data_IF_866778319928
#
_entry.id   IF_866778319928
#
_cell.length_a   1.000
_cell.length_b   1.000
_cell.length_c   1.000
_cell.angle_alpha   90.00
_cell.angle_beta   90.00
_cell.angle_gamma   90.00
#
_symmetry.space_group_name_H-M   'P 1'
#
loop_
_entity.id
_entity.type
_entity.pdbx_description
1 polymer ?
#
# COMPACT_ATOMS: atom_id res chain seq x y z
N UNK A 1 -12.04 -6.87 -29.26
CA UNK A 1 -13.41 -6.58 -27.82
C UNK A 1 -12.45 -7.22 -27.25
N UNK A 2 -11.70 -6.67 -26.29
CA UNK A 2 -10.87 -7.59 -24.71
C UNK A 2 -11.61 -7.69 -23.82
N UNK A 3 -10.84 -9.23 -23.84
CA UNK A 3 -12.34 -9.94 -22.29
C UNK A 3 -10.53 -9.57 -21.26
N UNK A 4 -11.34 -8.67 -20.47
CA UNK A 4 -11.53 -8.46 -19.43
C UNK A 4 -11.86 -9.78 -18.15
N UNK A 5 -10.76 -10.52 -18.10
CA UNK A 5 -10.67 -11.41 -17.21
C UNK A 5 -11.18 -11.69 -15.60
N UNK A 6 -12.44 -11.48 -15.79
CA UNK A 6 -13.11 -11.58 -14.30
C UNK A 6 -12.86 -12.41 -13.27
N UNK A 7 -12.04 -12.39 -12.28
CA UNK A 7 -11.32 -13.40 -11.77
C UNK A 7 -12.51 -14.13 -10.88
N UNK A 8 -12.99 -14.84 -11.22
CA UNK A 8 -13.96 -15.75 -10.27
C UNK A 8 -13.29 -16.69 -9.07
N UNK A 9 -13.96 -16.11 -7.90
CA UNK A 9 -13.40 -15.95 -6.54
C UNK A 9 -14.07 -18.14 -6.39
N UNK A 10 -12.87 -18.84 -6.51
CA UNK A 10 -13.11 -20.34 -5.79
C UNK A 10 -12.81 -19.56 -4.54
N UNK A 11 -13.78 -20.42 -4.24
CA UNK A 11 -14.22 -20.64 -2.54
C UNK A 11 -13.68 -21.21 -1.69
N UNK A 12 -11.86 -21.29 -1.81
CA UNK A 12 -11.21 -22.09 -1.50
C UNK A 12 -11.05 -21.34 0.41
N UNK A 13 -11.27 -22.32 1.29
CA UNK A 13 -11.21 -21.79 2.41
C UNK A 13 -12.05 -20.55 2.88
N UNK A 14 -12.60 -20.06 3.95
CA UNK A 14 -13.49 -19.08 4.23
C UNK A 14 -12.06 -18.74 5.86
N UNK A 15 -11.06 -18.47 4.84
CA UNK A 15 -9.79 -18.29 5.74
C UNK A 15 -9.86 -16.48 5.77
N UNK A 16 -10.63 -16.36 7.49
CA UNK A 16 -11.42 -15.03 6.99
C UNK A 16 -9.91 -13.79 7.41
N UNK A 17 -9.66 -13.22 6.02
CA UNK A 17 -8.72 -12.06 6.52
C UNK A 17 -8.89 -11.39 7.57
N UNK A 18 -7.81 -11.34 8.73
CA UNK A 18 -7.91 -10.34 9.74
C UNK A 18 -8.01 -8.88 9.46
N UNK A 19 -8.47 -8.49 10.42
CA UNK A 19 -9.02 -6.93 10.65
C UNK A 19 -8.01 -6.10 10.69
N UNK A 20 -6.98 -6.97 11.44
CA UNK A 20 -5.33 -6.04 10.84
C UNK A 20 -4.99 -5.95 9.92
N UNK A 21 -4.90 -7.25 9.11
CA UNK A 21 -4.47 -6.81 7.74
C UNK A 21 -5.06 -5.51 6.89
N UNK A 22 -6.68 -5.54 6.77
CA UNK A 22 -7.29 -4.60 6.62
C UNK A 22 -7.34 -3.23 7.04
N UNK A 23 -6.74 -2.95 8.05
CA UNK A 23 -5.87 -1.70 8.70
C UNK A 23 -5.19 -1.53 8.29
N UNK A 24 -4.39 -2.40 7.94
CA UNK A 24 -2.61 -2.08 7.21
C UNK A 24 -2.88 -1.78 5.68
N UNK A 25 -4.21 -2.33 5.08
CA UNK A 25 -4.36 -1.78 3.51
C UNK A 25 -4.88 -0.87 3.56
N UNK A 26 -5.37 0.03 5.02
CA UNK A 26 -6.19 1.24 4.49
C UNK A 26 -4.77 2.48 4.57
N UNK A 27 -4.18 2.03 5.15
CA UNK A 27 -3.05 2.90 5.32
C UNK A 27 -2.08 3.42 3.85
N UNK A 28 -2.60 2.63 2.37
CA UNK A 28 -2.27 2.89 1.27
C UNK A 28 -3.68 3.40 0.37
N UNK A 29 -4.19 3.73 0.79
CA UNK A 29 -5.80 4.26 0.94
C UNK A 29 -5.39 5.74 1.17
N UNK A 30 -5.91 6.84 -0.48
CA UNK A 30 -6.35 8.25 -0.44
C UNK A 30 -7.63 8.64 0.55
N UNK A 31 -8.16 9.53 0.77
CA UNK A 31 -9.14 10.47 1.62
C UNK A 31 -10.43 10.12 0.82
N UNK A 32 -10.50 9.66 -0.66
CA UNK A 32 -10.83 9.33 -1.49
C UNK A 32 -11.58 8.24 -2.25
N UNK A 33 -10.28 7.05 -0.96
CA UNK A 33 -10.74 5.76 -1.44
C UNK A 33 -10.15 5.27 -2.68
N UNK A 34 -9.03 6.19 -3.41
CA UNK A 34 -8.30 5.30 -4.29
C UNK A 34 -6.96 4.36 -3.93
N UNK A 35 -6.58 3.55 -4.35
CA UNK A 35 -4.96 2.96 -3.99
C UNK A 35 -4.12 4.05 -4.28
N UNK A 36 -2.96 4.64 -3.47
CA UNK A 36 -1.76 4.94 -3.91
C UNK A 36 -0.99 4.16 -4.91
N UNK A 37 -0.66 4.95 -5.99
CA UNK A 37 0.10 3.96 -7.18
C UNK A 37 1.18 3.63 -6.55
N UNK A 38 1.63 2.30 -6.96
CA UNK A 38 3.46 1.63 -6.15
C UNK A 38 4.48 2.60 -6.65
N UNK A 39 3.89 2.60 -7.79
CA UNK A 39 5.56 4.03 -8.02
C UNK A 39 5.53 5.32 -6.88
N UNK A 40 4.45 5.60 -6.92
CA UNK A 40 4.19 6.88 -5.65
C UNK A 40 4.62 6.53 -4.56
N UNK A 41 4.36 5.34 -3.90
CA UNK A 41 4.61 4.60 -2.78
C UNK A 41 6.48 5.13 -2.57
N UNK A 42 6.79 4.37 -3.46
CA UNK A 42 8.46 4.48 -3.28
C UNK A 42 9.14 5.52 -3.65
N UNK A 43 8.44 6.70 -4.19
CA UNK A 43 9.35 7.61 -3.94
C UNK A 43 8.86 8.37 -2.46
N UNK A 44 7.57 8.08 -2.04
CA UNK A 44 7.13 8.51 -0.45
C UNK A 44 8.55 8.27 0.70
N UNK A 45 8.71 6.87 0.35
CA UNK A 45 9.63 5.95 1.56
C UNK A 45 11.01 7.00 1.23
N UNK A 46 11.57 6.97 0.02
CA UNK A 46 12.89 7.57 -0.71
C UNK A 46 13.07 8.94 -0.39
N UNK A 47 11.71 9.63 0.01
CA UNK A 47 11.78 10.87 0.62
C UNK A 47 12.01 11.03 2.23
N UNK A 48 11.36 10.44 2.75
CA UNK A 48 11.50 10.02 4.44
C UNK A 48 13.13 9.25 4.56
N UNK A 49 13.68 8.47 4.05
CA UNK A 49 14.73 8.04 4.27
C UNK A 49 16.23 9.42 4.64
N UNK A 50 15.84 10.44 3.18
CA UNK A 50 16.76 11.49 3.28
C UNK A 50 16.48 12.38 4.08
N UNK A 51 15.81 12.38 4.94
CA UNK A 51 15.36 13.73 5.93
C UNK A 51 15.68 12.56 6.90
N UNK A 52 16.42 11.84 7.66
CA UNK A 52 16.55 11.42 8.92
C UNK A 52 18.46 11.42 8.70
N UNK A 53 18.89 11.29 7.99
CA UNK A 53 20.59 11.51 6.93
C UNK A 53 21.03 13.06 7.89
N UNK A 54 20.26 14.39 7.18
CA UNK A 54 20.43 15.65 7.88
C UNK A 54 20.39 16.20 9.04
N UNK A 55 20.48 15.19 10.16
CA UNK A 55 19.85 15.70 11.74
C UNK A 55 20.92 14.57 12.47
N UNK A 56 22.51 14.64 11.69
CA UNK A 56 23.51 14.35 12.81
C UNK A 56 24.70 14.90 12.16
N UNK A 57 25.27 16.29 12.38
CA UNK A 57 25.97 17.30 12.06
C UNK A 57 26.04 18.55 13.48
N UNK A 58 26.19 18.08 14.38
CA UNK A 58 26.69 19.43 15.44
C UNK A 58 27.16 18.53 16.77
N UNK A 59 28.39 18.35 16.49
CA UNK A 59 29.24 18.79 17.17
C UNK A 59 30.81 18.63 16.73
#
# INVERSE_FOLDING_TARGET
MTAVAYAEPEAESEETVSLEFLEFLGEFQTEDGEWIDPVNLLEMEQSQSKRNDEEQTDE
#
